data_IF_537825550176
#
_entry.id   IF_537825550176
#
_cell.length_a   1.000
_cell.length_b   1.000
_cell.length_c   1.000
_cell.angle_alpha   90.00
_cell.angle_beta   90.00
_cell.angle_gamma   90.00
#
_symmetry.space_group_name_H-M   'P 1'
#
loop_
_entity.id
_entity.type
_entity.pdbx_description
1 polymer ?
#
# COMPACT_ATOMS: atom_id res chain seq x y z
N UNK A 1 -15.22 -3.66 -5.57
CA UNK A 1 -15.37 -2.29 -5.71
C UNK A 1 -13.08 -2.85 -5.37
N UNK A 2 -12.29 -1.65 -5.97
CA UNK A 2 -10.97 -2.29 -5.51
C UNK A 2 -10.79 -1.74 -3.81
N UNK A 3 -9.91 -2.29 -3.39
CA UNK A 3 -8.73 -1.92 -2.15
C UNK A 3 -8.02 -0.39 -2.91
N UNK A 4 -8.23 0.10 -2.08
CA UNK A 4 -7.72 1.20 -2.19
C UNK A 4 -6.00 0.97 -1.31
N UNK A 5 -4.60 1.72 -1.33
CA UNK A 5 -3.50 1.54 -0.51
C UNK A 5 -3.95 2.03 0.38
N UNK A 6 -4.52 3.38 1.07
CA UNK A 6 -5.22 3.21 2.52
C UNK A 6 -5.85 2.03 3.21
N UNK A 7 -6.47 1.29 2.33
CA UNK A 7 -7.14 -0.01 2.97
C UNK A 7 -6.24 -1.31 3.22
N UNK A 8 -5.64 -0.73 2.14
CA UNK A 8 -4.84 -2.49 1.92
C UNK A 8 -3.78 -2.08 3.50
N UNK A 9 -3.52 -0.85 4.17
CA UNK A 9 -2.78 -0.72 4.96
C UNK A 9 -3.96 -0.79 6.34
N UNK A 10 -4.83 -0.46 6.16
CA UNK A 10 -5.70 -0.23 7.34
C UNK A 10 -5.45 0.62 7.92
N UNK A 11 -5.35 1.91 7.04
CA UNK A 11 -5.36 3.33 7.52
C UNK A 11 -6.30 4.30 7.08
N UNK A 12 -6.69 5.37 7.64
CA UNK A 12 -7.39 6.46 7.10
C UNK A 12 -6.85 7.44 5.89
N UNK A 13 -7.41 7.84 5.22
CA UNK A 13 -6.83 8.67 4.10
C UNK A 13 -6.31 10.08 5.27
N UNK A 14 -6.38 10.50 5.94
CA UNK A 14 -5.86 11.57 6.68
C UNK A 14 -4.74 11.38 7.81
N UNK A 15 -4.41 9.71 7.06
CA UNK A 15 -3.72 9.13 8.28
C UNK A 15 -1.64 9.70 8.09
N UNK A 16 -1.04 9.89 9.51
CA UNK A 16 0.48 10.21 9.60
C UNK A 16 0.85 9.63 8.46
N UNK A 17 2.45 10.10 8.40
CA UNK A 17 3.20 9.23 8.28
C UNK A 17 3.64 8.19 9.07
N UNK A 18 3.94 8.60 10.44
CA UNK A 18 3.78 7.81 11.19
C UNK A 18 2.97 6.26 11.38
N UNK A 19 1.67 6.76 11.28
CA UNK A 19 0.94 5.93 11.56
C UNK A 19 1.22 5.06 10.40
N UNK A 20 1.12 5.15 9.15
CA UNK A 20 1.80 4.61 7.32
C UNK A 20 2.38 3.83 7.80
N UNK A 21 3.70 4.11 8.24
CA UNK A 21 4.71 3.51 8.52
C UNK A 21 4.24 2.17 10.10
N UNK A 22 3.77 2.54 10.47
CA UNK A 22 3.20 1.29 11.74
C UNK A 22 2.20 0.64 10.97
N UNK A 23 1.41 0.70 10.09
CA UNK A 23 0.56 0.06 9.64
C UNK A 23 1.33 -0.94 8.88
N UNK A 24 2.24 -0.57 7.99
CA UNK A 24 3.22 -1.27 7.18
C UNK A 24 3.89 -2.39 8.13
N UNK A 25 4.11 -1.91 9.04
CA UNK A 25 4.94 -2.97 9.71
C UNK A 25 4.45 -4.04 10.17
N UNK A 26 3.10 -4.03 10.65
CA UNK A 26 1.90 -4.52 11.63
C UNK A 26 1.74 -5.80 9.97
N UNK A 27 1.19 -5.19 9.28
CA UNK A 27 0.86 -5.61 8.24
C UNK A 27 2.53 -6.43 7.45
N UNK A 28 3.32 -6.19 7.31
CA UNK A 28 4.13 -6.97 6.62
C UNK A 28 4.97 -7.85 7.67
N UNK A 29 4.91 -8.11 8.70
CA UNK A 29 4.90 -9.21 9.97
C UNK A 29 3.72 -10.33 9.49
N UNK A 30 2.94 -9.83 9.45
CA UNK A 30 1.52 -10.88 9.30
C UNK A 30 1.91 -11.61 7.89
N UNK A 31 3.02 -11.58 6.81
CA UNK A 31 3.21 -11.85 5.47
C UNK A 31 4.59 -12.24 5.65
N UNK A 32 5.09 -12.47 5.83
CA UNK A 32 6.82 -12.95 6.00
C UNK A 32 7.25 -14.05 4.57
N UNK A 33 8.07 -13.10 4.18
CA UNK A 33 8.46 -13.92 2.91
C UNK A 33 8.82 -14.90 2.82
N UNK A 34 9.46 -15.38 4.12
CA UNK A 34 9.88 -16.76 4.32
C UNK A 34 9.48 -17.80 5.05
N UNK A 35 7.99 -17.88 5.15
CA UNK A 35 6.85 -18.98 5.49
C UNK A 35 6.13 -19.07 4.29
N UNK A 36 5.70 -18.42 3.91
CA UNK A 36 4.66 -18.38 2.70
C UNK A 36 4.87 -18.96 1.73
N UNK A 37 4.31 -20.37 1.63
CA UNK A 37 4.18 -20.99 0.07
C UNK A 37 3.21 -20.70 -0.26
N UNK A 38 2.39 -19.58 -0.44
CA UNK A 38 1.08 -19.53 -0.69
C UNK A 38 1.10 -17.89 -1.47
N UNK A 39 0.87 -18.62 -2.91
CA UNK A 39 0.88 -16.84 -4.03
C UNK A 39 0.19 -16.16 -3.34
N UNK A 40 -0.54 -16.42 -2.93
CA UNK A 40 -1.73 -14.96 -2.25
C UNK A 40 -1.27 -14.28 -1.00
N UNK A 41 -0.13 -14.92 -0.28
CA UNK A 41 0.60 -13.95 0.42
C UNK A 41 1.55 -13.40 -0.15
N UNK A 42 2.43 -13.35 -1.12
CA UNK A 42 3.45 -13.00 -1.76
C UNK A 42 2.45 -11.55 -2.63
N UNK A 43 1.77 -11.78 -3.42
CA UNK A 43 0.71 -10.71 -4.03
C UNK A 43 0.61 -9.65 -2.90
N UNK A 44 -0.13 -10.40 -1.96
CA UNK A 44 -0.89 -9.34 -0.78
C UNK A 44 0.52 -8.65 -0.48
N UNK A 45 1.80 -8.54 0.22
CA UNK A 45 3.00 -8.49 0.45
C UNK A 45 3.36 -7.56 -0.45
N UNK A 46 3.47 -7.91 -2.13
CA UNK A 46 3.64 -6.73 -2.67
C UNK A 46 2.76 -5.45 -2.91
N UNK A 47 1.49 -5.69 -2.59
CA UNK A 47 0.32 -4.39 -2.57
C UNK A 47 1.06 -3.66 -1.30
N UNK A 48 1.19 -4.79 -0.12
CA UNK A 48 1.52 -3.61 1.06
C UNK A 48 2.46 -2.39 0.47
N UNK A 49 3.75 -3.15 -0.01
CA UNK A 49 5.05 -2.96 -0.14
C UNK A 49 4.61 -0.94 -0.83
N UNK A 50 4.12 -1.65 -2.28
CA UNK A 50 3.47 -0.65 -3.09
C UNK A 50 2.87 0.86 -2.70
N UNK A 51 1.47 -0.08 -1.47
CA UNK A 51 0.98 1.10 -0.78
C UNK A 51 1.69 1.59 0.08
N UNK A 52 2.69 1.20 0.45
CA UNK A 52 3.84 2.09 1.55
C UNK A 52 4.52 3.18 1.04
N UNK A 53 5.15 3.20 -0.45
CA UNK A 53 6.15 3.14 -1.07
C UNK A 53 5.20 4.88 -1.55
N UNK A 54 4.39 4.60 -2.07
CA UNK A 54 3.21 5.33 -2.57
C UNK A 54 2.81 6.72 -1.37
N UNK A 55 1.99 6.19 -0.33
CA UNK A 55 1.71 6.50 0.83
C UNK A 55 2.92 7.64 1.35
N UNK A 56 3.99 6.94 1.65
CA UNK A 56 4.46 7.10 2.55
C UNK A 56 5.94 8.66 1.76
N UNK A 57 5.83 8.60 0.38
CA UNK A 57 6.20 9.55 -1.14
C UNK A 57 5.07 11.40 -1.08
N UNK A 58 5.36 12.16 -0.04
CA UNK A 58 4.72 13.55 -0.52
C UNK A 58 4.18 13.78 -1.76
N UNK A 59 4.89 13.13 -2.74
CA UNK A 59 4.41 13.90 -3.95
C UNK A 59 3.59 12.56 -4.80
N UNK A 60 4.00 11.39 -4.46
CA UNK A 60 3.33 9.91 -5.15
C UNK A 60 2.23 10.56 -4.26
N UNK A 61 1.59 10.11 -2.74
CA UNK A 61 0.53 10.33 -1.95
C UNK A 61 -0.10 11.35 -2.71
N UNK A 62 0.41 12.78 -3.26
CA UNK A 62 -0.35 13.87 -3.55
C UNK A 62 -1.24 13.48 -4.88
N UNK A 63 0.05 12.78 -5.83
CA UNK A 63 -0.96 12.78 -7.07
C UNK A 63 -2.10 11.48 -7.18
N UNK A 64 -1.38 10.34 -6.02
CA UNK A 64 -2.47 9.43 -5.97
C UNK A 64 -4.06 9.69 -5.45
N UNK A 65 -3.90 10.86 -4.53
CA UNK A 65 -5.06 11.46 -3.88
C UNK A 65 -5.88 12.42 -5.08
N UNK A 66 -5.07 13.08 -6.03
CA UNK A 66 -6.16 13.72 -6.94
C UNK A 66 -6.43 12.79 -7.64
N UNK A 67 -5.90 11.49 -8.59
CA UNK A 67 -5.81 10.87 -9.33
C UNK A 67 -7.21 9.74 -9.14
N UNK A 68 -7.26 9.40 -7.88
CA UNK A 68 -7.52 8.14 -7.27
C UNK A 68 -6.89 7.14 -7.85
N UNK A 69 -7.38 5.88 -6.95
CA UNK A 69 -6.47 4.53 -7.22
C UNK A 69 -6.04 3.77 -8.46
N UNK A 70 -7.35 3.70 -9.17
CA UNK A 70 -7.07 3.09 -10.60
C UNK A 70 -6.14 3.83 -11.55
N UNK A 71 -6.59 5.25 -11.84
CA UNK A 71 -6.16 5.79 -12.68
C UNK A 71 -4.44 6.05 -11.97
N UNK A 72 -4.01 6.53 -10.70
CA UNK A 72 -2.80 6.17 -10.48
C UNK A 72 -2.39 4.65 -10.96
N UNK A 73 -2.77 3.47 -11.06
CA UNK A 73 -2.13 2.49 -11.20
C UNK A 73 -1.70 2.51 -12.50
N UNK A 74 -3.08 3.02 -13.18
CA UNK A 74 -2.34 2.88 -14.78
C UNK A 74 -1.32 3.79 -15.43
N UNK A 75 -1.24 5.37 -14.74
CA UNK A 75 0.00 5.49 -15.16
C UNK A 75 1.31 5.10 -14.72
N UNK A 76 1.60 4.63 -13.18
CA UNK A 76 2.24 4.03 -12.95
C UNK A 76 2.99 2.49 -13.52
N UNK A 77 2.06 1.69 -14.21
CA UNK A 77 2.34 0.54 -15.51
C UNK A 77 3.43 1.26 -16.90
N UNK A 78 3.52 2.36 -16.82
CA UNK A 78 4.08 2.84 -18.21
C UNK A 78 5.34 3.19 -17.91
#
# INVERSE_FOLDING_TARGET
MSEDFYSVLGVDRDASEDEIKRAFRQKASEYPPDVSDDPNAEEKFKRIQEAKEVLLDDEKRRMYDQMGHERFQEADKR
#
